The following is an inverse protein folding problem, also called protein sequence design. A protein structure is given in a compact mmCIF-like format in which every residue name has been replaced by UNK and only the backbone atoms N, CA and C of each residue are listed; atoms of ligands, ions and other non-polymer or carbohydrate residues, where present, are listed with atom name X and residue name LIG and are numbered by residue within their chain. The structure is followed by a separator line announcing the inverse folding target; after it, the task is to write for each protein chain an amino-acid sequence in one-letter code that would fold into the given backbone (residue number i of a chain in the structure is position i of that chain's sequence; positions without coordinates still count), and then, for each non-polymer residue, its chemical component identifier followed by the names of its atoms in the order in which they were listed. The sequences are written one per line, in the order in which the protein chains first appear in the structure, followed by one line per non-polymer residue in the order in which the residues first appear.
data_IF_916557124927
#
_entry.id   IF_916557124927
#
_cell.length_a   1.000
_cell.length_b   1.000
_cell.length_c   1.000
_cell.angle_alpha   90.00
_cell.angle_beta   90.00
_cell.angle_gamma   90.00
#
_symmetry.space_group_name_H-M   'P 1'
#
loop_
_entity.id
_entity.type
_entity.pdbx_description
1 polymer ?
#
# COMPACT_ATOMS: atom_id res chain seq x y z
N UNK A 1 -21.49 -20.04 27.18
CA UNK A 1 -21.10 -18.43 26.22
C UNK A 1 -20.05 -18.40 25.56
N UNK A 2 -19.89 -19.26 24.50
CA UNK A 2 -18.86 -18.74 23.57
C UNK A 2 -18.36 -17.49 23.04
N UNK A 3 -17.46 -16.82 24.18
CA UNK A 3 -17.00 -15.57 23.49
C UNK A 3 -15.46 -16.28 22.82
N UNK A 4 -15.99 -16.54 21.30
CA UNK A 4 -14.45 -16.93 20.71
C UNK A 4 -13.54 -15.55 20.38
N UNK A 5 -12.91 -15.10 21.17
CA UNK A 5 -11.90 -14.17 20.81
C UNK A 5 -11.15 -15.01 19.44
N UNK A 6 -11.81 -14.97 18.13
CA UNK A 6 -10.72 -14.77 17.56
C UNK A 6 -9.42 -13.45 17.30
N UNK A 7 -8.27 -14.16 17.58
CA UNK A 7 -7.36 -12.87 17.82
C UNK A 7 -7.61 -13.39 15.87
N UNK A 8 -8.05 -12.40 15.06
CA UNK A 8 -8.09 -12.10 13.92
C UNK A 8 -6.72 -11.82 13.05
N UNK A 9 -6.14 -13.03 12.76
CA UNK A 9 -4.58 -12.67 12.58
C UNK A 9 -4.75 -11.20 11.27
N UNK A 10 -4.35 -10.58 11.06
CA UNK A 10 -4.24 -9.41 10.42
C UNK A 10 -3.80 -10.10 8.98
N UNK A 11 -4.58 -10.14 8.24
CA UNK A 11 -3.93 -10.82 6.55
C UNK A 11 -2.92 -10.34 5.81
N UNK A 12 -2.40 -10.77 5.35
CA UNK A 12 -0.87 -10.11 5.00
C UNK A 12 -1.09 -8.83 3.79
N UNK A 13 -2.27 -8.40 3.35
CA UNK A 13 -2.69 -7.32 2.98
C UNK A 13 -3.32 -6.34 3.48
N UNK A 14 -3.52 -6.54 4.93
CA UNK A 14 -3.92 -5.61 5.76
C UNK A 14 -2.39 -4.93 7.14
N UNK A 15 -1.30 -5.99 6.66
CA UNK A 15 -0.25 -5.68 7.37
C UNK A 15 0.90 -5.06 6.32
N UNK A 16 0.46 -5.46 5.20
CA UNK A 16 1.23 -4.49 3.93
C UNK A 16 0.78 -3.17 3.83
N UNK A 17 -0.98 -3.29 4.01
CA UNK A 17 -1.14 -1.27 3.73
C UNK A 17 -1.22 -0.62 5.14
N UNK A 18 -0.70 -1.23 6.34
CA UNK A 18 -0.52 -1.17 7.90
C UNK A 18 1.21 -0.52 7.68
N UNK A 19 1.99 -0.97 7.04
CA UNK A 19 3.00 -0.93 6.79
C UNK A 19 3.13 0.42 5.67
N UNK A 20 2.61 0.15 4.74
CA UNK A 20 2.42 1.08 3.61
C UNK A 20 2.26 2.66 4.34
N UNK A 21 1.05 2.55 5.11
CA UNK A 21 0.74 3.69 5.49
C UNK A 21 1.47 4.40 6.24
N UNK A 22 2.39 3.68 7.70
CA UNK A 22 3.39 3.93 8.21
C UNK A 22 4.58 4.62 7.63
N UNK A 23 5.07 3.81 6.19
CA UNK A 23 6.53 4.58 5.68
C UNK A 23 5.91 5.87 4.87
N UNK A 24 4.62 5.79 4.65
CA UNK A 24 4.57 7.09 3.65
C UNK A 24 3.80 8.24 4.49
N UNK A 25 4.11 8.31 5.87
CA UNK A 25 3.00 8.85 6.74
C UNK A 25 1.60 9.88 6.23
N UNK A 26 0.96 8.41 5.59
CA UNK A 26 -0.77 8.54 5.02
C UNK A 26 -0.93 9.48 3.97
N UNK A 27 0.37 9.76 3.11
CA UNK A 27 0.21 10.24 2.21
C UNK A 27 -0.18 9.78 0.89
N UNK A 28 -0.67 8.56 0.78
CA UNK A 28 -1.11 8.00 -0.54
C UNK A 28 -2.77 8.12 -0.43
N UNK A 29 -3.64 8.58 -1.30
CA UNK A 29 -5.11 8.62 -1.50
C UNK A 29 -5.40 7.32 -1.97
N UNK A 30 -6.41 6.97 -1.97
CA UNK A 30 -7.40 5.66 -2.25
C UNK A 30 -6.26 4.35 -2.26
N UNK A 31 -5.87 4.51 -1.09
CA UNK A 31 -4.91 3.10 -1.30
C UNK A 31 -5.74 1.80 -0.28
N UNK A 32 -5.68 1.13 -1.22
CA UNK A 32 -6.24 0.06 -1.79
C UNK A 32 -5.05 -1.63 -2.05
N UNK A 33 -4.95 -2.15 -1.23
CA UNK A 33 -3.82 -3.10 -0.95
C UNK A 33 -4.93 -4.51 -0.95
N UNK A 34 -4.97 -5.31 -1.79
CA UNK A 34 -5.50 -6.76 -2.21
C UNK A 34 -4.85 -7.71 -2.98
N UNK A 35 -4.96 -9.48 -2.58
CA UNK A 35 -3.62 -10.22 -2.63
C UNK A 35 -4.50 -11.01 -4.01
N UNK A 36 -4.03 -11.11 -5.09
CA UNK A 36 -4.04 -11.08 -6.48
C UNK A 36 -3.52 -12.22 -7.04
N UNK A 37 -3.49 -13.28 -7.28
CA UNK A 37 -2.83 -14.88 -7.53
C UNK A 37 -1.53 -14.87 -6.84
N UNK A 38 -1.82 -15.12 -5.68
CA UNK A 38 0.10 -14.92 -4.61
C UNK A 38 0.66 -13.61 -4.49
N UNK A 39 0.16 -12.81 -5.40
CA UNK A 39 1.26 -11.44 -5.32
C UNK A 39 -0.06 -10.62 -4.58
N UNK A 40 0.64 -9.24 -3.78
CA UNK A 40 -0.39 -8.27 -3.43
C UNK A 40 0.24 -7.21 -4.22
N UNK A 41 -1.32 -6.82 -4.38
CA UNK A 41 -1.32 -5.54 -5.96
C UNK A 41 -1.75 -4.24 -4.38
N UNK A 42 -1.04 -3.17 -5.07
CA UNK A 42 -0.97 -1.73 -4.05
C UNK A 42 -1.35 -1.00 -4.84
N UNK A 43 -2.63 -0.11 -4.66
CA UNK A 43 -2.98 0.85 -5.64
C UNK A 43 -3.33 2.31 -4.73
N UNK A 44 -2.92 3.33 -5.53
CA UNK A 44 -3.15 4.21 -4.80
C UNK A 44 -2.73 5.93 -5.38
N UNK A 45 -3.10 6.84 -5.26
CA UNK A 45 -2.25 8.38 -5.56
C UNK A 45 -1.57 8.78 -4.47
N UNK A 46 0.04 9.48 -5.19
CA UNK A 46 0.70 10.03 -4.11
C UNK A 46 1.06 11.61 -5.01
N UNK A 47 1.32 12.51 -4.24
CA UNK A 47 1.49 14.07 -4.40
C UNK A 47 3.20 14.13 -5.09
N UNK A 48 4.07 12.85 -4.96
CA UNK A 48 5.35 12.68 -5.06
C UNK A 48 5.85 11.81 -5.20
N UNK A 49 6.98 11.43 -6.29
CA UNK A 49 7.95 10.74 -6.66
C UNK A 49 8.65 9.62 -5.15
N UNK A 50 9.03 10.84 -4.17
CA UNK A 50 9.30 10.01 -2.87
C UNK A 50 8.41 9.64 -2.05
N UNK A 51 7.46 9.76 -2.21
CA UNK A 51 5.95 9.16 -1.51
C UNK A 51 6.05 7.55 -2.24
N UNK A 52 5.88 8.02 -3.37
CA UNK A 52 5.99 6.26 -4.26
C UNK A 52 7.24 5.50 -3.34
N UNK A 53 8.46 5.75 -4.12
CA UNK A 53 9.35 5.19 -3.78
C UNK A 53 9.27 4.69 -1.77
N UNK A 54 8.98 5.64 -0.85
CA UNK A 54 8.42 5.26 0.70
C UNK A 54 7.86 3.83 0.46
N UNK A 55 6.24 4.29 -0.39
CA UNK A 55 5.63 2.75 -0.42
C UNK A 55 6.03 1.79 -0.62
N UNK A 56 6.93 1.56 -2.01
CA UNK A 56 7.32 0.56 -2.40
C UNK A 56 8.52 -0.35 -1.17
N UNK A 57 9.62 0.54 -0.62
CA UNK A 57 10.06 0.51 0.31
C UNK A 57 9.87 -0.46 1.44
N UNK A 58 8.35 0.59 1.78
CA UNK A 58 7.79 -0.42 3.34
C UNK A 58 6.77 -1.49 2.24
N UNK A 59 6.61 -1.75 1.47
CA UNK A 59 6.18 -2.98 1.04
C UNK A 59 7.43 -4.08 0.83
N UNK A 60 8.18 -3.85 0.47
CA UNK A 60 9.57 -4.44 0.24
C UNK A 60 10.32 -5.29 1.28
N UNK A 61 9.99 -4.36 2.68
CA UNK A 61 10.38 -4.84 4.16
C UNK A 61 9.33 -6.53 4.64
N UNK A 62 8.51 -6.43 3.55
CA UNK A 62 7.53 -7.23 4.11
C UNK A 62 7.49 -8.95 3.02
N UNK A 63 7.66 -8.50 1.93
CA UNK A 63 7.42 -8.84 0.55
C UNK A 63 8.48 -8.87 -0.03
N UNK A 64 9.04 -10.43 -1.15
CA UNK A 64 9.95 -9.97 -2.21
C UNK A 64 9.33 -9.60 -2.81
N UNK A 65 10.01 -8.99 -4.25
CA UNK A 65 9.89 -8.44 -5.14
C UNK A 65 8.82 -8.84 -6.66
N UNK A 66 8.89 -10.52 -6.09
CA UNK A 66 8.25 -11.07 -7.10
C UNK A 66 6.51 -11.52 -6.44
N UNK A 67 6.71 -11.24 -5.20
CA UNK A 67 4.87 -11.17 -4.75
C UNK A 67 4.36 -9.70 -4.84
N UNK A 68 5.40 -8.91 -5.34
CA UNK A 68 4.53 -7.12 -5.10
C UNK A 68 4.39 -6.40 -6.62
N UNK A 69 3.20 -6.37 -6.62
CA UNK A 69 2.79 -5.23 -7.63
C UNK A 69 2.74 -4.07 -7.17
N UNK A 70 3.17 -3.00 -7.79
CA UNK A 70 2.89 -1.83 -7.54
C UNK A 70 2.22 -0.91 -8.66
N UNK A 71 0.65 0.00 -8.75
CA UNK A 71 -0.02 0.08 -9.18
C UNK A 71 -0.36 1.71 -8.89
N UNK A 72 0.71 2.38 -8.05
CA UNK A 72 0.44 3.50 -7.39
C UNK A 72 1.49 4.94 -8.32
N UNK A 73 0.05 6.00 -8.39
CA UNK A 73 0.23 6.81 -9.61
C UNK A 73 0.93 8.07 -8.90
N UNK A 74 1.42 8.51 -9.59
CA UNK A 74 2.33 10.01 -8.65
C UNK A 74 1.15 10.93 -9.74
N UNK A 75 0.69 11.72 -8.83
CA UNK A 75 -0.67 12.84 -9.73
C UNK A 75 -0.35 14.41 -9.17
N UNK A 76 0.74 14.93 -10.33
CA UNK A 76 0.81 16.35 -10.02
C UNK A 76 -0.16 17.38 -10.09
N UNK A 77 -0.18 18.43 -9.65
CA UNK A 77 -0.53 19.41 -10.47
C UNK A 77 -0.92 19.55 -11.96
N UNK A 78 -1.86 19.41 -12.17
CA UNK A 78 -2.21 19.60 -13.63
C UNK A 78 -1.89 21.06 -14.24
N UNK A 79 -0.48 21.17 -15.10
CA UNK A 79 -0.26 22.65 -15.14
C UNK A 79 -1.70 23.30 -16.26
N UNK A 80 -2.50 23.94 -14.95
CA UNK A 80 -3.34 24.16 -16.01
C UNK A 80 -2.95 25.41 -17.18
N UNK A 81 -2.99 25.21 -18.14
CA UNK A 81 -2.87 26.64 -19.52
C UNK A 81 -1.72 27.47 -18.93
N UNK A 82 -0.74 27.61 -19.47
CA UNK A 82 -0.27 29.03 -20.72
C UNK A 82 -0.48 28.73 -21.94
#
# INVERSE_FOLDING_TARGET
MDSRIAVEVASLADQVADQIRRSTYGRIRNLRVEEDEGRVVVTGEVRTWHAKQQALQGALELLSGDRFRERITVVGPVLSGR
#
